data_IF_310471931425
#
_entry.id   IF_310471931425
#
_cell.length_a   1.000
_cell.length_b   1.000
_cell.length_c   1.000
_cell.angle_alpha   90.00
_cell.angle_beta   90.00
_cell.angle_gamma   90.00
#
_symmetry.space_group_name_H-M   'P 1'
#
loop_
_entity.id
_entity.type
_entity.pdbx_description
1 polymer ?
#
# COMPACT_ATOMS: atom_id res chain seq x y z
N UNK A 1 -17.34 9.23 15.52
CA UNK A 1 -16.77 7.64 15.41
C UNK A 1 -16.25 7.60 13.80
N UNK A 2 -14.96 7.38 14.16
CA UNK A 2 -13.95 7.53 12.71
C UNK A 2 -13.20 6.21 12.37
N UNK A 3 -12.65 6.22 11.30
CA UNK A 3 -11.94 4.25 11.08
C UNK A 3 -10.60 4.68 11.48
N UNK A 4 -9.93 3.68 12.06
CA UNK A 4 -8.58 3.33 12.56
C UNK A 4 -7.63 3.09 11.22
N UNK A 5 -6.67 3.01 11.56
CA UNK A 5 -5.48 2.79 10.62
C UNK A 5 -4.18 1.91 11.20
N UNK A 6 -3.91 0.15 10.78
CA UNK A 6 -3.28 -0.26 11.28
C UNK A 6 -2.30 -0.96 10.32
N UNK A 7 -1.05 -1.46 11.00
CA UNK A 7 0.21 -1.52 10.08
C UNK A 7 -0.44 -3.29 10.19
N UNK A 8 -0.71 -3.68 8.73
CA UNK A 8 -0.41 -4.96 8.80
C UNK A 8 0.12 -5.89 7.66
N UNK A 9 1.22 -6.42 8.07
CA UNK A 9 2.48 -7.30 8.05
C UNK A 9 1.97 -8.40 7.11
N UNK A 10 2.84 -8.43 6.10
CA UNK A 10 2.58 -10.20 5.50
C UNK A 10 3.22 -11.21 6.29
N UNK A 11 4.27 -10.59 6.56
CA UNK A 11 4.70 -11.85 7.64
C UNK A 11 5.00 -11.16 9.31
N UNK A 12 4.47 -11.40 10.32
CA UNK A 12 4.34 -11.58 11.44
C UNK A 12 5.78 -11.50 12.55
N UNK A 13 6.27 -10.46 13.48
CA UNK A 13 7.09 -10.89 14.14
C UNK A 13 6.47 -12.15 15.41
N UNK A 14 7.46 -13.21 16.02
CA UNK A 14 6.86 -13.70 16.93
C UNK A 14 7.65 -13.41 17.88
N UNK A 15 7.24 -14.30 18.80
CA UNK A 15 8.04 -13.37 20.25
C UNK A 15 9.52 -13.56 20.97
N UNK A 16 9.84 -14.82 20.05
CA UNK A 16 11.58 -15.20 19.89
C UNK A 16 12.13 -14.28 18.61
N UNK A 17 11.11 -13.45 18.00
CA UNK A 17 11.99 -13.07 17.06
C UNK A 17 11.99 -13.35 15.50
N UNK A 18 11.50 -14.55 15.40
CA UNK A 18 10.93 -15.28 14.37
C UNK A 18 9.61 -14.88 13.30
N UNK A 19 9.60 -15.18 11.96
CA UNK A 19 8.90 -14.28 11.40
C UNK A 19 7.84 -15.67 11.14
N UNK A 20 6.15 -15.50 11.01
CA UNK A 20 5.07 -16.10 10.73
C UNK A 20 4.52 -15.50 9.73
N UNK A 21 3.56 -16.65 8.88
CA UNK A 21 2.86 -15.50 7.93
C UNK A 21 1.58 -15.06 8.55
N UNK A 22 1.08 -13.96 8.37
CA UNK A 22 0.14 -13.50 8.72
C UNK A 22 -0.87 -13.05 8.30
N UNK A 23 -1.20 -14.34 7.20
CA UNK A 23 -2.72 -14.67 6.46
C UNK A 23 -3.25 -13.89 5.49
N UNK A 24 -2.21 -12.50 4.67
CA UNK A 24 -1.94 -11.69 3.82
C UNK A 24 -2.06 -12.12 2.53
N UNK A 25 -3.32 -12.53 1.65
CA UNK A 25 -3.01 -13.22 0.54
C UNK A 25 -3.13 -12.04 -0.84
N UNK A 26 -2.86 -12.31 -1.90
CA UNK A 26 -2.91 -11.92 -3.02
C UNK A 26 -4.34 -12.43 -3.89
N UNK A 27 -5.21 -11.90 -3.80
CA UNK A 27 -6.38 -12.41 -4.27
C UNK A 27 -6.77 -12.75 -5.81
N UNK A 28 -6.00 -11.01 -6.24
CA UNK A 28 -6.36 -10.49 -7.41
C UNK A 28 -5.10 -10.00 -8.54
N UNK A 29 -4.38 -10.32 -9.36
CA UNK A 29 -3.48 -8.95 -10.39
C UNK A 29 -4.99 -8.28 -11.16
N UNK A 30 -4.45 -6.99 -10.95
CA UNK A 30 -5.10 -6.26 -12.31
C UNK A 30 -4.03 -6.27 -13.35
N UNK A 31 -5.01 -6.13 -14.50
CA UNK A 31 -4.63 -6.35 -15.89
C UNK A 31 -4.81 -4.62 -16.37
N UNK A 32 -3.94 -3.85 -16.17
CA UNK A 32 -3.98 -1.92 -16.42
C UNK A 32 -3.40 -1.84 -17.90
N UNK A 33 -3.78 -0.79 -18.47
CA UNK A 33 -3.45 -0.26 -19.49
C UNK A 33 -1.93 0.12 -19.32
N UNK A 34 -1.18 0.21 -18.64
CA UNK A 34 -0.23 0.43 -18.64
C UNK A 34 0.88 0.57 -17.16
N UNK A 35 1.77 1.04 -17.05
CA UNK A 35 2.88 0.36 -15.86
C UNK A 35 2.60 -0.87 -15.63
N UNK A 36 2.96 -2.13 -16.22
CA UNK A 36 2.72 -2.91 -16.38
C UNK A 36 3.50 -3.81 -15.54
N UNK A 37 4.97 -3.54 -15.32
CA UNK A 37 6.10 -3.73 -14.48
C UNK A 37 5.23 -3.73 -12.98
N UNK A 38 4.38 -2.16 -12.72
CA UNK A 38 3.68 -2.33 -11.79
C UNK A 38 2.63 -3.20 -10.63
N UNK A 39 2.81 -4.32 -10.23
CA UNK A 39 1.55 -4.69 -10.13
C UNK A 39 0.39 -3.68 -9.05
N UNK A 40 -0.65 -4.28 -10.19
CA UNK A 40 -1.57 -3.65 -9.00
C UNK A 40 -2.66 -4.83 -8.33
N UNK A 41 -2.78 -5.44 -7.21
CA UNK A 41 -3.58 -6.49 -6.30
C UNK A 41 -4.56 -6.41 -5.55
N UNK A 42 -5.46 -7.06 -5.74
CA UNK A 42 -6.51 -7.28 -4.89
C UNK A 42 -5.93 -8.30 -3.73
N UNK A 43 -5.99 -7.86 -2.42
CA UNK A 43 -5.27 -8.10 -0.97
C UNK A 43 -6.52 -8.69 -0.29
N UNK A 44 -6.94 -9.97 -0.02
CA UNK A 44 -6.92 -11.14 1.03
C UNK A 44 -6.86 -10.65 2.43
N UNK A 45 -7.06 -10.39 3.53
CA UNK A 45 -6.63 -10.48 4.97
C UNK A 45 -7.72 -11.10 5.92
N UNK A 46 -6.79 -12.40 6.80
CA UNK A 46 -7.62 -12.90 7.50
C UNK A 46 -8.91 -14.18 6.53
N UNK A 47 -8.72 -14.60 5.69
CA UNK A 47 -9.41 -15.89 5.28
C UNK A 47 -9.23 -16.97 6.07
N UNK A 48 -8.08 -16.87 6.43
CA UNK A 48 -8.52 -18.07 8.24
C UNK A 48 -8.47 -17.83 9.16
N UNK A 49 -9.14 -16.77 9.63
CA UNK A 49 -8.95 -16.20 10.69
C UNK A 49 -7.87 -15.88 11.58
N UNK A 50 -6.70 -15.98 10.22
CA UNK A 50 -5.46 -15.85 11.53
C UNK A 50 -4.60 -14.66 10.66
N UNK A 51 -5.13 -13.61 10.82
CA UNK A 51 -4.91 -11.90 10.70
C UNK A 51 -4.54 -11.03 11.73
N UNK A 52 -3.11 -10.94 12.42
CA UNK A 52 -2.93 -9.98 13.37
C UNK A 52 -2.77 -8.22 12.47
N UNK A 53 -3.09 -6.76 13.51
CA UNK A 53 -3.28 -5.86 12.61
C UNK A 53 -2.60 -4.85 13.91
N UNK A 54 -1.91 -4.03 13.99
CA UNK A 54 -1.21 -3.40 15.29
C UNK A 54 -1.90 -1.47 14.90
N UNK A 55 -2.88 -1.25 15.86
CA UNK A 55 -3.25 0.13 15.50
C UNK A 55 -1.99 1.39 15.71
N UNK A 56 -2.32 2.40 14.61
CA UNK A 56 -1.28 3.44 14.17
C UNK A 56 -1.44 4.31 15.34
N UNK A 57 -1.14 4.72 15.94
CA UNK A 57 -1.76 5.91 17.21
C UNK A 57 -2.92 5.98 17.94
N UNK A 58 -3.72 6.34 17.41
CA UNK A 58 -5.40 6.70 18.51
C UNK A 58 -6.21 6.07 17.66
N UNK A 59 -7.14 5.37 18.32
CA UNK A 59 -8.46 4.69 17.32
C UNK A 59 -9.44 5.88 17.38
N UNK A 60 -9.69 5.47 15.88
CA UNK A 60 -10.79 6.15 14.93
C UNK A 60 -10.29 7.45 14.53
N UNK A 61 -8.62 7.38 14.25
CA UNK A 61 -8.23 8.90 13.99
C UNK A 61 -7.54 8.53 12.61
N UNK A 62 -7.29 7.06 11.87
CA UNK A 62 -6.67 6.54 10.63
C UNK A 62 -6.81 7.25 9.70
N UNK A 63 -7.90 8.43 9.74
CA UNK A 63 -8.03 9.44 8.27
C UNK A 63 -7.02 10.08 8.39
N UNK A 64 -6.55 10.54 9.51
CA UNK A 64 -5.78 11.74 9.67
C UNK A 64 -4.51 11.32 9.66
N UNK A 65 -4.10 10.16 9.92
CA UNK A 65 -3.20 9.71 9.86
C UNK A 65 -2.47 9.38 8.32
N UNK A 66 -3.74 9.03 7.65
CA UNK A 66 -3.64 8.56 6.08
C UNK A 66 -3.30 9.95 5.21
N UNK A 67 -3.60 10.86 5.83
CA UNK A 67 -3.39 12.28 4.75
C UNK A 67 -2.37 12.76 4.63
N UNK A 68 -1.43 12.34 5.58
CA UNK A 68 -0.07 12.30 5.43
C UNK A 68 0.64 11.33 4.25
N UNK A 69 0.35 10.27 4.30
CA UNK A 69 0.82 9.60 3.36
C UNK A 69 0.45 9.68 1.94
N UNK A 70 -0.96 10.14 1.92
CA UNK A 70 -1.25 10.86 1.03
C UNK A 70 -0.92 11.70 0.03
N UNK A 71 -0.29 12.90 0.91
CA UNK A 71 0.30 14.19 0.50
C UNK A 71 1.31 13.99 -0.38
N UNK A 72 1.97 13.08 0.17
CA UNK A 72 3.33 12.11 -0.09
C UNK A 72 3.30 11.45 -1.89
N UNK A 73 2.53 10.44 -1.82
CA UNK A 73 1.66 10.07 -2.52
C UNK A 73 1.09 10.92 -3.90
N UNK A 74 0.37 12.09 -3.93
CA UNK A 74 -0.01 13.21 -4.84
C UNK A 74 1.00 13.66 -5.24
N UNK A 75 2.12 14.50 -4.40
CA UNK A 75 3.35 14.50 -4.93
C UNK A 75 4.16 13.78 -6.21
N UNK A 76 4.45 12.02 -5.72
CA UNK A 76 5.16 11.51 -6.53
C UNK A 76 4.06 11.16 -7.79
N UNK A 77 2.97 11.48 -7.76
CA UNK A 77 2.24 11.11 -8.65
C UNK A 77 2.40 12.34 -10.02
N UNK A 78 2.34 13.60 -9.66
CA UNK A 78 2.99 14.11 -10.25
C UNK A 78 4.39 14.53 -10.95
N UNK A 79 5.12 14.31 -10.09
CA UNK A 79 6.32 14.36 -10.12
C UNK A 79 6.48 12.75 -11.39
N UNK A 80 6.40 11.85 -11.27
CA UNK A 80 6.03 10.82 -12.21
C UNK A 80 5.86 11.42 -13.73
N UNK A 81 4.28 11.91 -13.70
CA UNK A 81 4.07 12.77 -14.35
C UNK A 81 4.34 13.47 -15.69
N UNK A 82 5.22 14.52 -14.66
CA UNK A 82 6.31 15.35 -15.39
C UNK A 82 7.39 14.87 -16.01
N UNK A 83 8.32 13.72 -15.49
CA UNK A 83 9.27 12.73 -15.53
C UNK A 83 9.18 12.65 -16.90
N UNK A 84 7.54 11.87 -17.03
CA UNK A 84 7.51 11.38 -18.13
C UNK A 84 7.31 12.45 -19.24
N UNK A 85 6.32 13.07 -18.99
CA UNK A 85 6.55 14.26 -19.96
C UNK A 85 7.76 14.83 -20.75
N UNK A 86 8.88 15.07 -20.00
CA UNK A 86 10.17 15.97 -20.32
C UNK A 86 10.58 14.34 -21.06
N UNK A 87 10.71 13.34 -20.64
CA UNK A 87 11.17 12.03 -21.23
C UNK A 87 11.29 11.54 -22.74
N UNK A 88 9.39 11.86 -22.69
CA UNK A 88 8.62 11.62 -24.02
C UNK A 88 9.20 13.34 -25.03
N UNK A 89 9.31 14.27 -24.36
CA UNK A 89 9.61 15.56 -25.59
C UNK A 89 11.06 15.40 -25.59
N UNK A 90 12.09 14.79 -25.00
CA UNK A 90 13.32 14.78 -25.54
C UNK A 90 13.58 13.93 -26.35
N UNK A 91 13.05 12.36 -26.03
CA UNK A 91 13.10 11.34 -27.46
C UNK A 91 12.47 11.75 -28.95
N UNK A 92 11.64 13.36 -28.83
CA UNK A 92 10.81 13.58 -29.76
C UNK A 92 11.69 14.46 -30.77
N UNK A 93 12.62 14.88 -30.22
CA UNK A 93 13.55 16.28 -30.94
C UNK A 93 14.53 15.34 -31.76
#
# INVERSE_FOLDING_TARGET
KGISLFVVPRMRPTGDGSLEFNDVHTSQLIHKIGWKGLPSLGLSYGENDDCLGWLVGEPGKGLSYMFQMMNEARLLVGANGTATASAAYHESL
#
